data_IF_922570462781
#
_entry.id   IF_922570462781
#
_cell.length_a   1.000
_cell.length_b   1.000
_cell.length_c   1.000
_cell.angle_alpha   90.00
_cell.angle_beta   90.00
_cell.angle_gamma   90.00
#
_symmetry.space_group_name_H-M   'P 1'
#
loop_
_entity.id
_entity.type
_entity.pdbx_description
1 polymer ?
#
# COMPACT_ATOMS: atom_id res chain seq x y z
N UNK A 1 -16.51 11.63 4.16
CA UNK A 1 -15.42 13.05 3.77
C UNK A 1 -15.24 12.66 2.12
N UNK A 2 -15.29 13.45 1.89
CA UNK A 2 -15.01 12.79 0.41
C UNK A 2 -13.36 14.27 0.57
N UNK A 3 -12.57 13.64 -0.15
CA UNK A 3 -10.73 14.40 -0.03
C UNK A 3 -11.18 15.58 -1.36
N UNK A 4 -10.32 16.12 -0.25
CA UNK A 4 -10.34 17.86 -0.66
C UNK A 4 -9.19 18.01 -1.90
N UNK A 5 -8.47 16.84 -2.13
CA UNK A 5 -7.21 16.86 -3.02
C UNK A 5 -7.62 15.64 -3.58
N UNK A 6 -7.22 15.89 -5.17
CA UNK A 6 -7.28 14.49 -5.58
C UNK A 6 -5.77 14.15 -6.36
N UNK A 7 -5.21 13.33 -6.61
CA UNK A 7 -3.92 13.19 -7.47
C UNK A 7 -4.41 11.77 -8.00
N UNK A 8 -4.24 11.60 -9.56
CA UNK A 8 -4.33 10.85 -10.27
C UNK A 8 -3.25 10.32 -10.75
N UNK A 9 -3.05 8.79 -10.94
CA UNK A 9 -1.93 8.11 -11.81
C UNK A 9 -2.94 7.14 -12.56
N UNK A 10 -2.16 7.19 -14.00
CA UNK A 10 -2.71 5.80 -14.87
C UNK A 10 -1.06 5.65 -15.33
N UNK A 11 -1.47 4.29 -15.68
CA UNK A 11 -0.24 3.55 -16.45
C UNK A 11 -0.97 2.10 -16.85
N UNK A 12 -0.03 1.88 -18.10
CA UNK A 12 -0.93 0.48 -18.82
C UNK A 12 0.30 -0.44 -18.68
N UNK A 13 -0.18 -1.79 -18.64
CA UNK A 13 0.83 -2.96 -18.34
C UNK A 13 0.36 -4.23 -18.88
N UNK A 14 1.42 -4.31 -20.11
CA UNK A 14 1.08 -5.62 -20.92
C UNK A 14 0.93 -6.86 -19.89
N UNK A 15 0.09 -7.03 -19.25
CA UNK A 15 -0.46 -8.02 -18.20
C UNK A 15 -1.29 -8.20 -18.30
N UNK A 16 -2.53 -9.56 -17.83
CA UNK A 16 -3.36 -9.99 -17.36
C UNK A 16 -3.91 -9.14 -16.12
N UNK A 17 -5.25 -8.72 -16.14
CA UNK A 17 -5.87 -7.72 -14.92
C UNK A 17 -5.48 -8.60 -13.53
N UNK A 18 -5.94 -10.04 -13.36
CA UNK A 18 -5.33 -10.44 -12.11
C UNK A 18 -3.74 -10.20 -11.52
N UNK A 19 -3.26 -10.46 -12.33
CA UNK A 19 -1.45 -10.50 -12.22
C UNK A 19 -1.72 -9.01 -11.48
N UNK A 20 -2.03 -7.79 -12.09
CA UNK A 20 -1.54 -6.57 -11.73
C UNK A 20 -2.54 -6.16 -10.68
N UNK A 21 -3.76 -6.89 -10.18
CA UNK A 21 -4.12 -6.83 -8.78
C UNK A 21 -3.57 -7.50 -7.78
N UNK A 22 -3.27 -8.94 -7.99
CA UNK A 22 -2.32 -9.92 -7.16
C UNK A 22 -1.43 -8.86 -6.34
N UNK A 23 -0.61 -8.22 -7.33
CA UNK A 23 0.76 -7.29 -7.22
C UNK A 23 0.44 -6.24 -6.69
N UNK A 24 -0.82 -5.60 -6.30
CA UNK A 24 -0.97 -4.83 -5.09
C UNK A 24 -1.70 -5.33 -3.95
N UNK A 25 -2.57 -6.51 -4.35
CA UNK A 25 -3.56 -6.98 -2.78
C UNK A 25 -2.81 -8.24 -2.60
N UNK A 26 -1.89 -9.16 -3.07
CA UNK A 26 -1.39 -10.11 -2.27
C UNK A 26 0.19 -9.58 -1.40
N UNK A 27 0.45 -10.07 0.04
CA UNK A 27 1.21 -9.69 0.78
C UNK A 27 2.49 -9.71 0.35
N UNK A 28 2.70 -11.07 -0.69
CA UNK A 28 4.12 -11.39 -1.04
C UNK A 28 4.67 -10.70 -2.23
N UNK A 29 3.41 -10.32 -2.98
CA UNK A 29 3.80 -9.80 -3.86
C UNK A 29 4.27 -8.34 -3.86
N UNK A 30 3.39 -8.06 -3.05
CA UNK A 30 3.31 -6.15 -2.65
C UNK A 30 4.95 -5.71 -2.20
N UNK A 31 5.21 -6.43 -1.07
CA UNK A 31 6.23 -6.57 -0.73
C UNK A 31 7.50 -6.39 -1.76
N UNK A 32 7.67 -6.81 -2.65
CA UNK A 32 8.56 -7.37 -3.99
C UNK A 32 8.83 -5.09 -4.46
N UNK A 33 7.89 -4.56 -4.46
CA UNK A 33 7.93 -3.35 -5.31
C UNK A 33 7.09 -2.17 -4.56
N UNK A 34 6.45 -2.18 -3.42
CA UNK A 34 5.42 -0.91 -3.01
C UNK A 34 6.73 0.22 -2.06
N UNK A 35 8.07 -0.49 -2.12
CA UNK A 35 8.61 0.84 -1.51
C UNK A 35 9.35 1.70 -3.02
N UNK A 36 9.57 2.86 -2.76
CA UNK A 36 9.92 3.66 -4.09
C UNK A 36 11.20 3.82 -4.15
N UNK A 37 12.05 3.83 -4.98
CA UNK A 37 13.30 3.91 -5.37
C UNK A 37 14.21 4.18 -4.22
N UNK A 38 15.37 3.68 -3.46
CA UNK A 38 16.09 4.00 -2.10
C UNK A 38 15.09 3.45 -0.99
N UNK A 39 14.40 2.24 -0.81
CA UNK A 39 13.49 2.12 0.35
C UNK A 39 12.85 1.02 -0.19
N UNK A 40 12.57 -0.47 0.79
CA UNK A 40 12.06 -1.34 0.47
C UNK A 40 11.38 -1.65 1.82
N UNK A 41 10.41 -2.67 1.04
CA UNK A 41 9.28 -3.05 2.22
C UNK A 41 9.90 -4.08 2.91
N UNK A 42 9.48 -4.13 4.62
CA UNK A 42 10.57 -4.81 5.67
C UNK A 42 9.48 -6.23 5.58
N UNK A 43 10.01 -7.75 4.57
CA UNK A 43 9.40 -8.60 4.64
C UNK A 43 8.59 -8.87 5.74
N UNK A 44 9.10 -8.83 7.10
CA UNK A 44 8.35 -9.92 8.37
C UNK A 44 6.71 -8.32 8.87
N UNK A 45 6.51 -7.42 8.41
CA UNK A 45 5.80 -6.28 8.30
C UNK A 45 4.28 -6.70 7.58
N UNK A 46 4.20 -7.22 6.60
CA UNK A 46 3.51 -7.22 5.36
C UNK A 46 2.44 -7.71 5.92
N UNK A 47 1.19 -7.68 6.03
CA UNK A 47 0.24 -8.34 6.15
C UNK A 47 -0.96 -7.59 4.92
N UNK A 48 -2.02 -8.80 4.88
CA UNK A 48 -3.27 -8.44 4.11
C UNK A 48 -4.63 -9.76 4.35
N UNK A 49 -6.01 -8.98 4.39
CA UNK A 49 -7.19 -10.04 4.21
C UNK A 49 -7.40 -9.43 3.07
N UNK A 50 -7.63 -10.24 2.00
CA UNK A 50 -8.02 -10.05 0.63
C UNK A 50 -9.95 -10.15 0.66
N UNK A 51 -10.52 -8.77 1.95
CA UNK A 51 -11.75 -8.85 1.57
C UNK A 51 -12.43 -7.47 1.53
N UNK A 52 -13.51 -7.12 1.92
CA UNK A 52 -14.13 -6.43 2.38
C UNK A 52 -14.20 -6.27 3.56
N UNK A 53 -13.74 -4.71 3.92
CA UNK A 53 -13.39 -4.86 5.38
C UNK A 53 -11.83 -5.08 5.87
N UNK A 54 -11.54 -6.18 5.08
CA UNK A 54 -9.81 -6.64 5.23
C UNK A 54 -8.68 -5.74 5.88
N UNK A 55 -8.04 -6.11 6.89
CA UNK A 55 -7.05 -4.89 6.90
C UNK A 55 -5.76 -5.33 6.18
N UNK A 56 -4.56 -4.59 6.20
CA UNK A 56 -3.47 -4.60 5.34
C UNK A 56 -2.66 -4.15 5.99
N UNK A 57 -1.04 -4.38 6.17
CA UNK A 57 -0.03 -3.82 6.91
C UNK A 57 1.00 -3.65 6.42
N UNK A 58 2.17 -2.56 6.00
CA UNK A 58 3.59 -2.80 5.68
C UNK A 58 4.23 -1.60 6.60
N UNK A 59 5.56 -1.78 6.18
CA UNK A 59 6.61 -0.84 6.61
C UNK A 59 7.67 -0.59 5.74
N UNK A 60 7.38 0.36 5.19
CA UNK A 60 8.97 0.61 4.29
C UNK A 60 10.05 1.12 5.32
N UNK A 61 11.27 0.60 4.87
CA UNK A 61 12.51 1.20 5.39
C UNK A 61 13.67 2.03 4.27
N UNK A 62 13.77 2.91 4.77
CA UNK A 62 15.06 3.94 3.90
C UNK A 62 16.22 2.97 4.15
N UNK A 63 16.92 2.99 2.62
CA UNK A 63 18.00 2.19 2.50
C UNK A 63 18.83 3.04 2.86
N UNK A 64 19.52 4.28 2.80
CA UNK A 64 20.35 4.79 3.50
C UNK A 64 20.51 5.35 4.64
N UNK A 65 19.36 5.01 5.19
CA UNK A 65 18.92 5.04 6.90
C UNK A 65 18.38 4.32 7.45
N UNK A 66 18.24 2.96 7.87
CA UNK A 66 17.14 2.05 8.39
C UNK A 66 16.61 2.63 9.45
N UNK A 67 16.70 3.89 10.37
CA UNK A 67 16.30 4.37 11.29
C UNK A 67 14.94 4.98 10.99
N UNK A 68 14.80 5.09 9.63
CA UNK A 68 13.57 5.79 9.13
C UNK A 68 12.63 4.93 8.20
N UNK A 69 11.61 4.69 9.39
CA UNK A 69 10.81 3.84 8.85
C UNK A 69 9.19 4.38 8.83
N UNK A 70 8.81 3.86 7.41
CA UNK A 70 6.84 4.77 7.30
C UNK A 70 6.24 3.55 7.51
N UNK A 71 5.22 3.64 8.37
CA UNK A 71 4.17 1.96 8.55
C UNK A 71 2.85 2.74 7.57
N UNK A 72 2.40 1.83 6.89
CA UNK A 72 1.07 1.93 6.88
C UNK A 72 0.10 1.13 6.71
N UNK A 73 -0.85 1.34 7.76
CA UNK A 73 -2.31 0.89 8.14
C UNK A 73 -3.55 0.88 6.73
N UNK A 74 -4.21 0.09 6.58
CA UNK A 74 -4.89 -0.04 5.70
C UNK A 74 -6.53 -0.60 6.28
N UNK A 75 -7.75 -0.37 5.21
CA UNK A 75 -8.74 -1.30 5.75
C UNK A 75 -9.08 -0.95 3.96
N UNK A 76 -9.66 -2.09 2.98
CA UNK A 76 -10.36 -1.94 2.05
C UNK A 76 -11.63 -1.45 1.92
N UNK A 77 -12.18 -0.64 1.73
CA UNK A 77 -13.46 -0.03 1.37
C UNK A 77 -14.31 -0.63 0.51
N UNK A 78 -13.38 -0.88 -0.68
CA UNK A 78 -14.22 -1.85 -1.43
C UNK A 78 -13.33 -3.34 -2.24
N UNK A 79 -13.81 -3.89 -2.37
CA UNK A 79 -12.90 -5.17 -2.55
C UNK A 79 -13.66 -6.50 -3.87
N UNK A 80 -13.16 -6.03 -5.26
CA UNK A 80 -14.00 -6.59 -6.28
C UNK A 80 -12.95 -6.94 -7.13
N UNK A 81 -12.23 -8.55 -6.80
CA UNK A 81 -10.96 -8.91 -7.88
C UNK A 81 -11.95 -9.59 -8.96
N UNK A 82 -10.94 -9.22 -10.26
CA UNK A 82 -9.89 -8.63 -10.40
C UNK A 82 -9.77 -6.93 -10.48
N UNK A 83 -10.92 -6.74 -10.06
CA UNK A 83 -11.49 -4.96 -11.15
C UNK A 83 -11.25 -3.77 -10.49
N UNK A 84 -11.31 -3.93 -9.17
CA UNK A 84 -11.11 -2.89 -7.83
C UNK A 84 -10.77 -3.03 -6.25
N UNK A 85 -9.92 -2.38 -5.93
CA UNK A 85 -10.23 -2.23 -4.62
C UNK A 85 -9.85 -1.06 -3.85
N UNK A 86 -10.85 -0.54 -2.87
CA UNK A 86 -10.19 0.86 -2.48
C UNK A 86 -9.53 0.54 -1.04
N UNK A 87 -8.10 1.16 -0.94
CA UNK A 87 -7.86 1.60 0.61
C UNK A 87 -8.32 2.49 1.28
N UNK A 88 -9.04 2.91 2.67
CA UNK A 88 -8.32 3.60 3.20
C UNK A 88 -6.87 3.67 4.36
N UNK A 89 -5.98 4.27 4.20
CA UNK A 89 -4.77 4.27 4.40
C UNK A 89 -4.45 5.32 5.65
N UNK A 90 -3.86 4.53 6.77
CA UNK A 90 -3.14 5.73 7.56
C UNK A 90 -1.61 5.17 7.89
N UNK A 91 -0.82 6.31 7.81
CA UNK A 91 0.56 6.59 7.15
C UNK A 91 1.29 7.07 8.66
N UNK A 92 2.62 6.55 9.18
CA UNK A 92 2.72 6.66 10.43
C UNK A 92 4.59 6.85 10.10
N UNK A 93 5.26 7.33 10.90
CA UNK A 93 6.44 7.69 11.34
C UNK A 93 7.41 8.60 9.93
N UNK A 94 6.59 9.05 9.26
CA UNK A 94 6.99 10.38 8.51
C UNK A 94 6.77 11.68 9.08
N UNK A 95 7.92 12.26 9.43
CA UNK A 95 7.62 13.47 10.23
C UNK A 95 7.20 15.15 9.50
N UNK A 96 6.71 14.37 8.10
CA UNK A 96 5.46 15.61 7.51
C UNK A 96 4.59 15.21 7.32
N UNK A 97 3.83 14.05 7.86
CA UNK A 97 2.24 13.17 8.01
C UNK A 97 2.29 13.02 9.53
N UNK A 98 0.74 13.90 9.71
CA UNK A 98 0.16 13.78 10.87
C UNK A 98 -0.49 12.93 10.69
N UNK A 99 -0.58 11.65 11.60
CA UNK A 99 -1.52 10.34 11.64
C UNK A 99 -2.70 10.86 11.70
N UNK A 100 -3.52 11.34 12.54
CA UNK A 100 -4.48 12.13 13.11
C UNK A 100 -5.62 12.91 12.18
N UNK A 101 -5.13 13.47 11.26
CA UNK A 101 -5.94 14.53 10.48
C UNK A 101 -6.45 13.67 8.96
#
# INVERSE_FOLDING_TARGET
MTANVIVTVEREFDAPRERVFDAWTEPGELAQWRGSPGWHVETGTVSGTQELGGRHHHVKVRDNDPTTRVGTDGVYTEFFRPDVFVSRERITGDPGIDPDV
#
